data_IF_293020905005
#
_entry.id   IF_293020905005
#
_cell.length_a   1.000
_cell.length_b   1.000
_cell.length_c   1.000
_cell.angle_alpha   90.00
_cell.angle_beta   90.00
_cell.angle_gamma   90.00
#
_symmetry.space_group_name_H-M   'P 1'
#
loop_
_entity.id
_entity.type
_entity.pdbx_description
1 polymer ?
#
# COMPACT_ATOMS: atom_id res chain seq x y z
N UNK A 1 -3.62 -25.07 -8.11
CA UNK A 1 -4.48 -24.32 -9.90
C UNK A 1 -3.71 -22.49 -9.38
N UNK A 2 -2.66 -22.02 -10.19
CA UNK A 2 -2.34 -20.94 -9.45
C UNK A 2 -3.37 -20.05 -10.91
N UNK A 3 -4.10 -19.08 -10.20
CA UNK A 3 -4.64 -18.32 -10.84
C UNK A 3 -4.42 -16.55 -10.52
N UNK A 4 -3.27 -16.71 -10.65
CA UNK A 4 -2.66 -14.81 -10.88
C UNK A 4 -4.12 -14.28 -11.41
N UNK A 5 -4.99 -13.96 -11.22
CA UNK A 5 -6.14 -13.04 -11.80
C UNK A 5 -5.29 -11.60 -11.38
N UNK A 6 -4.72 -10.96 -12.72
CA UNK A 6 -4.73 -9.51 -12.10
C UNK A 6 -6.23 -8.95 -11.79
N UNK A 7 -6.25 -8.00 -11.05
CA UNK A 7 -7.33 -7.42 -10.87
C UNK A 7 -8.07 -6.62 -11.96
N UNK A 8 -8.85 -6.76 -12.00
CA UNK A 8 -9.57 -6.60 -13.19
C UNK A 8 -10.39 -5.26 -13.23
N UNK A 9 -9.99 -4.49 -12.16
CA UNK A 9 -10.68 -2.95 -11.65
C UNK A 9 -9.22 -1.88 -11.21
N UNK A 10 -9.27 -1.18 -11.26
CA UNK A 10 -8.41 0.05 -10.81
C UNK A 10 -8.35 -0.02 -9.24
N UNK A 11 -6.86 0.37 -8.82
CA UNK A 11 -6.41 0.12 -7.69
C UNK A 11 -7.61 1.35 -6.83
N UNK A 12 -8.07 0.85 -5.58
CA UNK A 12 -8.88 1.72 -4.89
C UNK A 12 -7.92 2.70 -4.23
N UNK A 13 -6.61 2.34 -3.94
CA UNK A 13 -5.81 3.11 -2.93
C UNK A 13 -4.07 2.71 -3.59
N UNK A 14 -3.23 3.80 -3.65
CA UNK A 14 -2.18 3.58 -4.77
C UNK A 14 -0.82 4.25 -3.43
N UNK A 15 0.64 3.73 -3.67
CA UNK A 15 1.09 4.43 -3.04
C UNK A 15 2.63 4.41 -3.76
N UNK A 16 2.76 5.25 -4.39
CA UNK A 16 4.35 5.37 -5.33
C UNK A 16 4.37 7.35 -4.93
N UNK A 17 5.78 6.99 -4.06
CA UNK A 17 6.72 8.21 -3.81
C UNK A 17 7.35 9.49 -4.96
N UNK A 18 7.63 8.35 -5.81
CA UNK A 18 8.18 8.98 -7.18
C UNK A 18 6.59 9.82 -7.96
N UNK A 19 5.25 9.13 -7.84
CA UNK A 19 4.33 9.98 -8.05
C UNK A 19 3.76 10.89 -7.65
N UNK A 20 4.18 11.23 -6.13
CA UNK A 20 3.80 11.92 -5.31
C UNK A 20 4.50 13.24 -5.40
N UNK A 21 6.02 12.87 -5.52
CA UNK A 21 7.20 14.15 -5.63
C UNK A 21 7.28 14.66 -7.12
N UNK A 22 7.25 14.01 -7.88
CA UNK A 22 6.43 14.39 -9.47
C UNK A 22 5.25 15.32 -9.46
N UNK A 23 4.24 15.11 -8.68
CA UNK A 23 2.80 16.04 -8.36
C UNK A 23 3.37 17.32 -7.37
N UNK A 24 4.00 17.01 -6.51
CA UNK A 24 4.69 18.23 -5.91
C UNK A 24 5.68 19.27 -6.60
N UNK A 25 6.40 18.73 -7.38
CA UNK A 25 7.74 19.09 -8.39
C UNK A 25 6.72 19.87 -9.37
N UNK A 26 5.87 19.45 -10.11
CA UNK A 26 5.15 20.15 -10.77
C UNK A 26 4.32 21.77 -10.19
N UNK A 27 3.66 21.45 -9.15
CA UNK A 27 2.81 22.21 -8.38
C UNK A 27 4.07 23.62 -8.09
N UNK A 28 5.13 23.12 -7.59
CA UNK A 28 6.16 23.77 -7.42
C UNK A 28 6.67 24.96 -8.16
N UNK A 29 6.44 24.66 -9.68
CA UNK A 29 7.48 25.23 -10.85
C UNK A 29 6.08 26.33 -11.17
N UNK A 30 4.73 25.82 -11.01
CA UNK A 30 3.45 26.38 -11.28
C UNK A 30 3.03 27.65 -10.36
N UNK A 31 3.55 27.32 -9.18
CA UNK A 31 3.57 28.56 -8.24
C UNK A 31 4.98 29.29 -8.22
N UNK A 32 5.79 29.42 -9.46
CA UNK A 32 7.11 29.59 -9.19
C UNK A 32 8.24 29.91 -7.84
N UNK A 33 7.92 28.29 -7.21
CA UNK A 33 8.70 27.90 -6.32
C UNK A 33 9.93 27.60 -6.52
N UNK A 34 10.02 27.10 -7.76
CA UNK A 34 11.20 26.02 -8.60
C UNK A 34 11.80 27.05 -9.78
N UNK A 35 12.80 26.92 -9.91
CA UNK A 35 13.41 27.34 -11.30
C UNK A 35 13.02 26.46 -13.16
N UNK A 36 13.54 25.22 -12.34
CA UNK A 36 13.04 24.05 -13.28
C UNK A 36 12.79 22.58 -12.31
N UNK A 37 12.39 21.70 -13.71
CA UNK A 37 11.70 20.43 -13.10
C UNK A 37 12.77 19.51 -12.31
N UNK A 38 14.07 19.69 -12.25
CA UNK A 38 14.84 18.95 -11.19
C UNK A 38 14.95 19.31 -10.10
N UNK A 39 14.96 21.42 -9.64
CA UNK A 39 15.17 21.82 -8.41
C UNK A 39 13.68 21.62 -7.81
N UNK A 40 12.92 21.42 -8.48
CA UNK A 40 11.07 20.98 -8.17
C UNK A 40 11.42 19.67 -7.91
N UNK A 41 11.56 18.58 -8.31
CA UNK A 41 11.76 17.35 -7.56
C UNK A 41 12.63 16.85 -6.63
N UNK A 42 13.88 17.61 -6.14
CA UNK A 42 14.58 17.43 -5.48
C UNK A 42 14.18 17.77 -4.38
N UNK A 43 13.28 19.04 -4.20
CA UNK A 43 12.68 19.80 -3.36
C UNK A 43 11.93 18.74 -3.04
N UNK A 44 10.93 18.28 -3.84
CA UNK A 44 9.51 17.49 -3.43
C UNK A 44 10.36 16.23 -2.72
N UNK A 45 10.98 15.91 -2.92
CA UNK A 45 11.90 14.65 -2.34
C UNK A 45 12.16 14.85 -1.27
N UNK A 46 13.04 16.07 -0.74
CA UNK A 46 13.49 16.41 0.61
C UNK A 46 11.88 16.61 1.85
N UNK A 47 11.04 16.70 1.33
CA UNK A 47 9.80 17.35 1.89
C UNK A 47 9.27 15.98 2.91
N UNK A 48 9.63 15.67 3.88
CA UNK A 48 9.30 14.57 4.67
C UNK A 48 7.50 15.21 4.68
N UNK A 49 7.52 16.26 5.04
CA UNK A 49 6.10 16.36 5.54
C UNK A 49 4.84 15.90 4.60
N UNK A 50 5.36 16.25 3.32
CA UNK A 50 4.59 15.68 1.86
C UNK A 50 4.27 14.59 2.28
N UNK A 51 5.40 13.34 2.14
CA UNK A 51 5.29 11.80 2.38
C UNK A 51 4.31 12.00 3.86
N UNK A 52 4.65 12.53 4.83
CA UNK A 52 3.75 12.05 5.90
C UNK A 52 2.63 12.46 5.76
N UNK A 53 2.24 13.45 5.41
CA UNK A 53 0.71 13.86 5.32
C UNK A 53 -0.13 13.22 4.07
N UNK A 54 0.90 12.72 3.26
CA UNK A 54 0.33 12.19 1.92
C UNK A 54 -0.21 10.00 2.59
N UNK A 55 0.91 9.78 3.51
CA UNK A 55 0.78 8.77 4.33
C UNK A 55 -0.35 8.68 5.17
N UNK A 56 -0.62 9.92 5.99
CA UNK A 56 -1.35 10.15 6.97
C UNK A 56 -3.03 9.89 5.78
N UNK A 57 -3.58 10.68 4.93
CA UNK A 57 -4.48 10.30 3.97
C UNK A 57 -5.00 8.78 3.03
N UNK A 58 -3.56 8.38 3.16
CA UNK A 58 -3.65 7.26 2.26
C UNK A 58 -4.36 5.91 3.59
N UNK A 59 -3.64 6.18 4.46
CA UNK A 59 -4.19 5.06 5.62
C UNK A 59 -5.76 5.94 6.47
N UNK A 60 -5.66 6.81 6.42
CA UNK A 60 -7.30 7.47 6.81
C UNK A 60 -8.43 6.68 5.81
N UNK A 61 -8.01 7.06 4.46
CA UNK A 61 -8.88 6.15 3.58
C UNK A 61 -8.85 4.90 3.99
N UNK A 62 -8.29 3.89 4.10
CA UNK A 62 -8.04 2.53 4.39
C UNK A 62 -8.47 2.56 5.62
N UNK A 63 -8.73 3.35 6.62
CA UNK A 63 -8.97 3.07 7.59
C UNK A 63 -11.01 2.65 7.67
N UNK A 64 -11.70 3.80 6.99
CA UNK A 64 -12.75 3.72 6.12
C UNK A 64 -13.31 2.71 5.46
N UNK A 65 -12.48 1.69 4.35
CA UNK A 65 -12.09 0.93 4.07
C UNK A 65 -12.01 -0.47 4.83
N UNK A 66 -11.56 -0.62 5.46
CA UNK A 66 -10.89 -2.01 6.44
C UNK A 66 -11.91 -1.98 7.28
N UNK A 67 -12.71 -0.67 7.94
CA UNK A 67 -13.71 -0.91 8.99
C UNK A 67 -14.97 -1.34 8.26
N UNK A 68 -15.61 -0.93 6.85
CA UNK A 68 -16.56 -1.57 6.46
C UNK A 68 -17.07 -2.60 5.86
N UNK A 69 -15.13 -2.79 5.64
CA UNK A 69 -15.49 -4.62 5.06
C UNK A 69 -15.33 -5.75 6.50
N UNK A 70 -14.72 -5.41 7.56
CA UNK A 70 -14.56 -6.24 8.90
C UNK A 70 -14.27 -5.15 10.31
N UNK A 71 -15.21 -5.09 10.85
CA UNK A 71 -15.95 -4.41 12.00
C UNK A 71 -15.07 -4.77 12.81
N UNK A 72 -14.68 -6.56 13.00
CA UNK A 72 -13.85 -7.11 14.21
C UNK A 72 -12.49 -6.88 13.93
N UNK A 73 -12.04 -6.48 12.75
CA UNK A 73 -10.66 -6.09 12.61
C UNK A 73 -9.90 -7.57 12.70
N UNK A 74 -10.06 -8.57 12.49
CA UNK A 74 -9.24 -9.66 12.22
C UNK A 74 -8.90 -10.52 11.12
N UNK A 75 -7.83 -10.47 10.93
CA UNK A 75 -7.57 -10.95 9.12
C UNK A 75 -6.60 -11.59 9.09
N UNK A 76 -6.75 -12.51 7.67
CA UNK A 76 -5.86 -13.09 7.77
C UNK A 76 -5.24 -13.00 6.05
N UNK A 77 -3.94 -12.71 6.17
CA UNK A 77 -3.02 -12.20 4.80
C UNK A 77 -2.12 -13.45 4.54
N UNK A 78 -3.05 -14.41 2.93
CA UNK A 78 -1.54 -14.51 2.76
C UNK A 78 -0.75 -14.30 1.19
N UNK A 79 0.62 -14.19 1.07
CA UNK A 79 1.22 -13.60 0.81
C UNK A 79 2.06 -14.62 -0.14
N UNK A 80 2.43 -14.52 -1.94
CA UNK A 80 2.91 -14.92 -2.79
C UNK A 80 4.12 -14.01 -3.30
N UNK A 81 5.39 -14.86 -3.89
CA UNK A 81 6.02 -13.85 -4.47
C UNK A 81 7.02 -12.98 -3.24
N UNK A 82 6.65 -13.26 -2.42
CA UNK A 82 7.31 -12.61 -1.15
C UNK A 82 9.52 -12.42 -1.34
N UNK A 83 9.37 -11.57 -1.63
CA UNK A 83 11.09 -11.07 -1.47
C UNK A 83 12.02 -11.37 -2.95
N UNK A 84 12.85 -11.47 -3.14
CA UNK A 84 14.10 -12.28 -4.27
C UNK A 84 13.89 -13.58 -4.19
N UNK A 85 13.23 -14.17 -2.63
CA UNK A 85 13.43 -16.01 -3.05
C UNK A 85 12.19 -16.51 -3.48
N UNK A 86 10.75 -15.43 -3.69
CA UNK A 86 9.77 -15.75 -3.82
C UNK A 86 8.94 -16.41 -3.15
N UNK A 87 9.00 -16.02 -1.75
CA UNK A 87 8.22 -17.15 -0.86
C UNK A 87 7.18 -17.28 -0.60
N UNK A 88 6.11 -18.12 -0.26
CA UNK A 88 4.68 -17.62 0.23
C UNK A 88 4.22 -18.35 1.62
N UNK A 89 3.92 -17.82 2.40
CA UNK A 89 3.17 -17.21 4.01
C UNK A 89 1.86 -17.11 3.90
N UNK A 90 1.26 -17.23 5.56
CA UNK A 90 -0.03 -17.29 5.69
C UNK A 90 0.32 -16.64 7.37
N UNK A 91 -0.49 -14.80 7.32
CA UNK A 91 -0.37 -14.27 8.82
C UNK A 91 -1.86 -14.05 9.34
N UNK A 92 -2.05 -14.53 10.35
CA UNK A 92 -3.46 -14.00 11.06
C UNK A 92 -2.63 -12.93 11.65
N UNK A 93 -3.79 -11.75 11.86
CA UNK A 93 -3.16 -10.42 12.60
C UNK A 93 -4.63 -9.64 13.00
N UNK A 94 -4.52 -8.84 13.97
CA UNK A 94 -5.20 -8.04 14.32
C UNK A 94 -4.91 -6.13 13.87
N UNK A 95 -6.08 -5.68 13.17
CA UNK A 95 -5.67 -3.99 12.60
C UNK A 95 -6.79 -3.01 12.31
N UNK A 96 -6.66 -2.33 13.89
CA UNK A 96 -7.79 -1.69 13.94
C UNK A 96 -8.31 -0.40 13.16
N UNK A 97 -7.18 -0.02 12.52
CA UNK A 97 -7.22 1.09 11.49
C UNK A 97 -5.98 0.87 10.67
N UNK A 98 -5.80 1.55 9.49
CA UNK A 98 -5.10 1.56 8.14
C UNK A 98 -3.80 1.29 8.32
N UNK A 99 -2.75 2.35 9.44
CA UNK A 99 -1.39 2.07 9.39
C UNK A 99 -1.08 0.70 10.21
N UNK A 100 -2.00 0.44 11.19
CA UNK A 100 -1.82 -1.36 12.19
C UNK A 100 -1.83 -2.31 10.40
N UNK A 101 -2.88 -1.84 9.72
CA UNK A 101 -2.87 -3.41 8.83
C UNK A 101 -1.87 -3.00 7.70
N UNK A 102 -1.02 -1.58 7.07
CA UNK A 102 0.11 -2.17 6.30
C UNK A 102 0.89 -2.28 7.12
N UNK A 103 0.85 -2.19 8.32
CA UNK A 103 2.24 -2.82 8.92
C UNK A 103 2.22 -4.04 9.42
N UNK A 104 1.10 -4.60 9.55
CA UNK A 104 1.10 -5.89 9.52
C UNK A 104 1.19 -6.43 8.17
N UNK A 105 1.40 -6.29 7.30
CA UNK A 105 1.43 -6.96 5.54
C UNK A 105 3.08 -6.56 5.41
N UNK A 106 3.23 -5.40 5.10
CA UNK A 106 4.43 -4.99 4.52
C UNK A 106 5.96 -5.35 5.25
N UNK A 107 6.46 -4.67 4.56
CA UNK A 107 7.75 -4.97 5.16
C UNK A 107 7.99 -3.28 5.56
N UNK A 108 9.28 -3.38 6.60
CA UNK A 108 9.44 -1.64 6.85
C UNK A 108 10.48 -1.21 6.14
N UNK A 109 10.37 -1.11 4.77
CA UNK A 109 11.36 -0.71 3.47
C UNK A 109 10.55 0.22 2.87
N UNK A 110 11.28 1.09 2.04
CA UNK A 110 10.88 1.71 0.93
C UNK A 110 10.06 0.67 -0.01
N UNK A 111 8.72 0.72 -0.33
CA UNK A 111 7.82 0.32 -1.52
C UNK A 111 7.03 1.03 -2.00
N UNK A 112 6.73 0.61 -3.19
CA UNK A 112 5.70 0.98 -4.09
C UNK A 112 4.58 0.38 -3.48
N UNK A 113 3.17 0.70 -3.25
CA UNK A 113 2.23 -0.94 -3.86
C UNK A 113 0.63 -0.08 -4.05
N UNK A 114 0.01 -1.10 -4.62
CA UNK A 114 -1.42 -1.26 -5.03
C UNK A 114 -2.74 -1.78 -4.28
N UNK A 115 -3.53 -1.13 -4.15
CA UNK A 115 -4.22 -1.85 -3.30
C UNK A 115 -5.78 -1.94 -4.10
N UNK A 116 -6.26 -2.86 -3.71
CA UNK A 116 -7.84 -3.30 -4.43
C UNK A 116 -8.33 -4.33 -3.88
N UNK A 117 -9.97 -3.97 -4.14
CA UNK A 117 -11.15 -4.43 -3.17
C UNK A 117 -11.59 -5.31 -3.96
N UNK A 118 -11.94 -6.34 -4.28
CA UNK A 118 -12.70 -7.47 -4.99
C UNK A 118 -14.14 -7.40 -4.16
N UNK A 119 -15.32 -7.65 -5.21
CA UNK A 119 -16.69 -7.87 -5.39
C UNK A 119 -16.57 -8.54 -3.75
N UNK A 120 -16.26 -9.49 -3.82
CA UNK A 120 -16.14 -10.65 -2.72
C UNK A 120 -15.58 -10.15 -0.98
N UNK A 121 -15.51 -8.50 -1.24
CA UNK A 121 -14.94 -8.17 0.13
C UNK A 121 -13.36 -8.56 0.67
N UNK A 122 -12.84 -9.41 -0.51
CA UNK A 122 -10.88 -9.53 -0.48
C UNK A 122 -10.39 -8.46 -0.93
N UNK A 123 -9.26 -7.80 0.14
CA UNK A 123 -7.74 -7.20 -0.08
C UNK A 123 -7.45 -7.64 -1.20
N UNK A 124 -6.94 -6.84 -2.01
CA UNK A 124 -5.65 -7.47 -2.54
C UNK A 124 -4.47 -6.39 -3.16
N UNK A 125 -3.35 -6.62 -2.81
CA UNK A 125 -2.23 -5.70 -2.33
C UNK A 125 -1.32 -6.57 -3.51
N UNK A 126 -0.74 -5.52 -4.24
CA UNK A 126 0.34 -5.86 -4.87
C UNK A 126 1.80 -4.82 -4.97
N UNK A 127 2.50 -5.59 -4.45
CA UNK A 127 4.20 -4.91 -3.74
C UNK A 127 5.18 -5.01 -4.66
N UNK A 128 5.77 -3.83 -4.74
CA UNK A 128 6.60 -3.38 -5.66
C UNK A 128 8.06 -2.82 -4.27
N UNK A 129 9.19 -3.60 -4.34
CA UNK A 129 10.23 -2.92 -3.51
C UNK A 129 11.49 -3.45 -4.23
N UNK A 130 12.52 -2.81 -3.65
CA UNK A 130 13.51 -3.26 -4.35
C UNK A 130 14.12 -4.57 -4.90
N UNK A 131 13.69 -5.75 -4.04
CA UNK A 131 13.87 -7.03 -4.55
C UNK A 131 12.82 -7.72 -5.62
N UNK A 132 12.05 -7.02 -5.70
CA UNK A 132 10.73 -7.74 -6.59
C UNK A 132 10.07 -6.40 -7.04
N UNK A 133 10.94 -5.28 -8.10
CA UNK A 133 10.53 -4.19 -9.11
C UNK A 133 9.51 -4.75 -9.90
N UNK A 134 9.51 -5.57 -9.97
CA UNK A 134 8.49 -6.45 -11.57
C UNK A 134 6.68 -6.58 -10.71
N UNK A 135 6.70 -6.31 -9.25
CA UNK A 135 5.42 -6.43 -8.80
C UNK A 135 4.70 -7.78 -8.39
N UNK A 136 5.54 -8.56 -8.46
CA UNK A 136 5.47 -9.95 -8.22
C UNK A 136 4.99 -10.10 -6.83
N UNK A 137 5.28 -9.81 -5.59
CA UNK A 137 4.95 -9.97 -5.00
C UNK A 137 2.94 -9.40 -4.61
N UNK A 138 2.55 -10.34 -4.12
CA UNK A 138 1.01 -9.87 -3.94
C UNK A 138 0.63 -10.92 -2.72
N UNK A 139 -0.35 -9.89 -1.73
CA UNK A 139 -0.96 -10.40 -0.41
C UNK A 139 -2.33 -9.91 -0.67
N UNK A 140 -3.34 -11.23 -0.71
CA UNK A 140 -4.40 -11.65 -0.24
C UNK A 140 -4.73 -11.72 0.93
N UNK A 141 -5.94 -10.62 1.69
CA UNK A 141 -6.49 -10.61 2.71
C UNK A 141 -7.58 -10.45 3.07
N UNK A 142 -8.03 -11.39 3.64
CA UNK A 142 -9.72 -11.92 3.92
C UNK A 142 -10.08 -11.46 5.43
N UNK A 143 -11.30 -11.38 6.05
CA UNK A 143 -11.92 -10.80 7.24
C UNK A 143 -11.56 -12.81 7.74
N UNK A 144 -11.43 -12.64 8.53
CA UNK A 144 -11.63 -13.76 9.67
C UNK A 144 -12.16 -13.98 11.15
N UNK A 145 -12.10 -15.00 11.25
CA UNK A 145 -12.80 -15.28 12.89
C UNK A 145 -12.27 -14.56 14.31
N UNK A 146 -12.76 -14.46 15.11
CA UNK A 146 -11.23 -14.14 16.49
C UNK A 146 -10.70 -15.05 16.80
N UNK A 147 -9.61 -15.31 17.36
CA UNK A 147 -8.64 -16.28 17.88
C UNK A 147 -8.73 -15.93 19.21
N UNK A 148 -8.86 -16.94 20.06
CA UNK A 148 -9.01 -16.85 21.44
C UNK A 148 -7.93 -16.64 22.29
N UNK A 149 -6.71 -16.94 21.57
CA UNK A 149 -5.58 -17.71 22.33
C UNK A 149 -4.49 -16.65 22.64
N UNK A 150 -4.57 -15.54 22.22
CA UNK A 150 -2.74 -14.74 22.64
C UNK A 150 -2.81 -14.37 24.07
#
# INVERSE_FOLDING_TARGET
>A
MNTQQQPDSEPCLVWDTCEIAQQQAQLLIEMGEAADTDQAFALACEDSDLFSAAWEALTADLTEIISTLNPAGYWQADVYGFGWRSLSGVKDFKADDGGQFMRCLLPNTECTFKLFVAEDNTIRLQNFHHDAPTGNEWYTVKAAEYWPND
#
